data_IF_900965039755
#
_entry.id   IF_900965039755
#
_cell.length_a   1.000
_cell.length_b   1.000
_cell.length_c   1.000
_cell.angle_alpha   90.00
_cell.angle_beta   90.00
_cell.angle_gamma   90.00
#
_symmetry.space_group_name_H-M   'P 1'
#
loop_
_entity.id
_entity.type
_entity.pdbx_description
1 polymer ?
#
# COMPACT_ATOMS: atom_id res chain seq x y z
N UNK A 1 -10.11 -6.85 4.82
CA UNK A 1 -8.95 -6.79 5.35
C UNK A 1 -8.76 -6.57 6.73
N UNK A 2 -8.04 -7.61 7.42
CA UNK A 2 -8.28 -7.72 9.18
C UNK A 2 -6.62 -7.89 9.58
N UNK A 3 -5.92 -6.57 10.18
CA UNK A 3 -5.07 -6.56 11.08
C UNK A 3 -4.84 -7.32 12.27
N UNK A 4 -4.02 -8.42 12.44
CA UNK A 4 -4.37 -9.11 13.39
C UNK A 4 -3.21 -10.11 13.34
N UNK A 5 -2.89 -10.98 14.57
CA UNK A 5 -1.67 -11.46 15.25
C UNK A 5 -2.08 -13.02 14.16
N UNK A 6 -3.44 -13.55 13.40
CA UNK A 6 -3.86 -14.40 12.65
C UNK A 6 -3.08 -14.07 11.07
N UNK A 7 -3.31 -12.76 10.79
CA UNK A 7 -3.29 -12.50 8.91
C UNK A 7 -1.90 -11.58 8.80
N UNK A 8 -1.13 -10.99 10.00
CA UNK A 8 0.46 -10.39 9.93
C UNK A 8 0.80 -10.55 11.03
N UNK A 9 0.54 -11.50 11.56
CA UNK A 9 1.63 -11.86 12.75
C UNK A 9 2.71 -10.93 13.22
N UNK A 10 3.66 -10.75 12.21
CA UNK A 10 5.36 -9.96 11.97
C UNK A 10 4.76 -8.89 12.84
N UNK A 11 3.43 -7.62 12.56
CA UNK A 11 3.42 -6.80 13.30
C UNK A 11 3.37 -6.18 14.70
N UNK A 12 3.43 -7.55 15.13
CA UNK A 12 3.65 -6.99 16.58
C UNK A 12 4.86 -7.60 17.33
N UNK A 13 5.73 -8.95 16.19
CA UNK A 13 7.09 -8.94 16.26
C UNK A 13 8.20 -7.89 15.89
N UNK A 14 7.54 -6.72 15.35
CA UNK A 14 7.61 -5.15 14.63
C UNK A 14 8.06 -4.33 15.60
N UNK A 15 6.73 -4.57 16.17
CA UNK A 15 6.67 -3.27 17.41
C UNK A 15 7.23 -3.65 18.95
N UNK A 16 7.51 -5.05 18.98
CA UNK A 16 8.46 -5.48 19.81
C UNK A 16 9.93 -6.05 19.55
N UNK A 17 10.48 -5.20 18.71
CA UNK A 17 11.62 -5.42 18.06
C UNK A 17 12.38 -6.57 18.14
N UNK A 18 12.05 -7.71 18.10
CA UNK A 18 12.19 -9.52 18.54
C UNK A 18 11.43 -9.92 17.40
N UNK A 19 11.72 -11.37 16.33
CA UNK A 19 11.37 -12.29 15.67
C UNK A 19 11.46 -13.60 16.53
N UNK A 20 9.87 -13.28 17.24
CA UNK A 20 9.84 -14.48 18.43
C UNK A 20 9.44 -15.98 17.84
N UNK A 21 9.29 -16.14 16.65
CA UNK A 21 8.55 -17.46 16.05
C UNK A 21 8.41 -17.46 14.75
N UNK A 22 9.36 -17.04 13.93
CA UNK A 22 9.05 -16.43 12.50
C UNK A 22 9.68 -18.40 12.11
N UNK A 23 8.43 -18.75 11.30
CA UNK A 23 8.42 -20.02 10.17
C UNK A 23 9.13 -19.72 9.15
N UNK A 24 10.02 -20.78 8.21
CA UNK A 24 10.21 -20.32 7.08
C UNK A 24 9.63 -21.41 6.34
N UNK A 25 9.35 -21.28 5.21
CA UNK A 25 8.65 -22.38 4.32
C UNK A 25 10.16 -23.57 3.94
N UNK A 26 9.46 -24.72 4.27
CA UNK A 26 10.02 -25.94 4.45
C UNK A 26 11.04 -26.20 3.46
N UNK A 27 10.87 -25.34 1.98
CA UNK A 27 12.09 -24.99 0.79
C UNK A 27 13.02 -24.43 1.36
N UNK A 28 13.07 -23.49 2.37
CA UNK A 28 13.52 -22.46 2.57
C UNK A 28 14.41 -23.32 3.87
N UNK A 29 14.48 -24.62 4.25
CA UNK A 29 15.43 -25.59 5.18
C UNK A 29 16.65 -25.28 5.78
N UNK A 30 16.93 -24.72 4.09
CA UNK A 30 18.42 -24.26 4.48
C UNK A 30 18.99 -23.18 5.10
N UNK A 31 18.32 -22.29 4.34
CA UNK A 31 18.41 -20.79 5.11
C UNK A 31 17.95 -20.66 6.37
N UNK A 32 17.08 -21.17 7.31
CA UNK A 32 16.28 -21.59 8.68
C UNK A 32 17.60 -22.30 9.52
N UNK A 33 18.56 -23.36 9.54
CA UNK A 33 19.56 -24.19 9.94
C UNK A 33 20.77 -22.88 10.39
N UNK A 34 20.65 -21.98 8.73
CA UNK A 34 22.15 -21.64 8.58
C UNK A 34 22.60 -20.57 9.44
N UNK A 35 23.71 -19.99 9.66
CA UNK A 35 24.55 -19.20 10.37
C UNK A 35 23.75 -17.78 9.16
N UNK A 36 22.91 -17.36 8.37
CA UNK A 36 22.49 -16.37 7.88
C UNK A 36 21.06 -16.49 8.33
N UNK A 37 20.65 -17.13 9.07
CA UNK A 37 19.87 -17.20 10.14
C UNK A 37 19.53 -16.46 11.41
N UNK A 38 20.95 -15.90 11.73
CA UNK A 38 21.70 -15.35 13.29
C UNK A 38 21.88 -14.01 12.82
N UNK A 39 22.37 -14.20 11.25
CA UNK A 39 22.16 -12.33 11.01
C UNK A 39 20.82 -11.73 10.87
N UNK A 40 20.08 -12.58 10.07
CA UNK A 40 18.79 -12.27 9.72
C UNK A 40 18.02 -11.59 11.22
N UNK A 41 17.83 -12.51 12.21
CA UNK A 41 17.14 -12.02 13.68
C UNK A 41 18.20 -10.60 13.91
N UNK A 42 19.23 -10.54 14.19
CA UNK A 42 20.42 -9.71 14.44
C UNK A 42 20.36 -8.33 14.17
N UNK A 43 20.00 -8.30 12.49
CA UNK A 43 19.49 -7.38 11.93
C UNK A 43 18.16 -6.88 12.49
N UNK A 44 17.23 -7.41 12.18
CA UNK A 44 16.12 -7.19 12.41
C UNK A 44 15.94 -6.77 13.39
N UNK A 45 16.86 -7.43 14.84
CA UNK A 45 16.39 -6.74 15.96
C UNK A 45 16.85 -5.03 16.05
N UNK A 46 17.99 -4.83 15.13
CA UNK A 46 18.45 -3.35 14.77
C UNK A 46 17.94 -2.55 14.56
N UNK A 47 17.07 -2.70 13.19
CA UNK A 47 16.02 -1.65 12.55
C UNK A 47 14.98 -1.54 12.97
N UNK A 48 14.55 -2.44 14.16
CA UNK A 48 13.03 -2.92 13.96
C UNK A 48 12.32 -1.22 14.57
N UNK A 49 13.11 -0.63 15.43
CA UNK A 49 12.58 0.56 16.11
C UNK A 49 12.11 1.62 14.60
N UNK A 50 12.75 1.54 13.86
CA UNK A 50 12.33 1.83 12.47
C UNK A 50 11.38 1.78 11.73
N UNK A 51 11.30 -0.02 11.83
CA UNK A 51 10.84 -1.04 11.55
C UNK A 51 8.92 -0.64 11.79
N UNK A 52 9.04 -0.06 13.17
CA UNK A 52 7.98 0.13 13.98
C UNK A 52 7.24 1.63 13.54
N UNK A 53 7.78 2.73 12.82
CA UNK A 53 7.62 4.15 13.33
C UNK A 53 5.73 4.13 12.96
N UNK A 54 5.80 3.46 11.60
CA UNK A 54 4.28 3.61 11.04
C UNK A 54 3.86 2.68 10.01
N UNK A 55 2.56 1.84 9.94
CA UNK A 55 1.95 1.07 9.49
C UNK A 55 1.31 1.31 8.74
N UNK A 56 1.38 1.80 7.00
CA UNK A 56 0.74 1.71 5.96
C UNK A 56 -0.14 0.38 5.38
N UNK A 57 -1.38 0.85 4.81
CA UNK A 57 -1.60 -0.04 4.29
C UNK A 57 -2.20 0.66 3.19
N UNK A 58 -1.88 0.05 1.75
CA UNK A 58 -1.76 0.38 0.76
C UNK A 58 -2.98 0.42 -0.15
N UNK A 59 -4.16 0.91 -0.28
CA UNK A 59 -5.43 0.27 -1.27
C UNK A 59 -4.83 0.04 -2.84
N UNK A 60 -5.77 -0.47 -2.81
CA UNK A 60 -5.92 -0.56 -4.93
C UNK A 60 -5.89 0.55 -5.48
N UNK A 61 -6.90 1.59 -5.00
CA UNK A 61 -7.42 2.72 -5.72
C UNK A 61 -5.61 3.42 -5.55
N UNK A 62 -5.25 3.74 -4.66
CA UNK A 62 -3.69 4.18 -4.36
C UNK A 62 -2.59 3.83 -5.70
N UNK A 63 -2.82 2.73 -5.49
CA UNK A 63 -1.50 2.14 -6.47
C UNK A 63 -1.87 2.12 -7.89
N UNK A 64 -3.17 1.96 -8.66
CA UNK A 64 -3.47 2.54 -9.38
C UNK A 64 -3.40 4.02 -9.76
N UNK A 65 -3.91 5.18 -8.74
CA UNK A 65 -3.44 6.60 -8.92
C UNK A 65 -2.15 6.71 -9.22
N UNK A 66 -0.87 6.26 -8.11
CA UNK A 66 0.00 5.88 -8.64
C UNK A 66 0.53 5.56 -10.05
N UNK A 67 0.42 4.38 -10.50
CA UNK A 67 0.88 3.99 -11.39
C UNK A 67 0.42 5.27 -12.92
N UNK A 68 -0.57 5.63 -12.72
CA UNK A 68 -1.27 6.43 -14.00
C UNK A 68 -0.77 7.71 -13.61
N UNK A 69 0.11 8.31 -12.66
CA UNK A 69 1.35 9.08 -12.25
C UNK A 69 2.54 8.81 -12.56
N UNK A 70 3.34 7.40 -12.64
CA UNK A 70 4.36 7.24 -12.90
C UNK A 70 5.42 7.53 -13.44
N UNK A 71 4.87 7.91 -14.72
CA UNK A 71 6.24 9.46 -15.61
C UNK A 71 6.38 10.60 -14.74
N UNK A 72 5.73 11.01 -14.19
CA UNK A 72 6.09 12.03 -13.20
C UNK A 72 6.72 11.66 -11.75
N UNK A 73 6.49 10.58 -11.63
CA UNK A 73 7.10 9.99 -10.24
C UNK A 73 8.16 10.20 -10.72
N UNK A 74 8.91 9.57 -12.14
CA UNK A 74 10.07 8.96 -12.35
C UNK A 74 10.89 10.12 -12.76
N UNK A 75 10.05 11.55 -13.54
CA UNK A 75 10.53 12.83 -13.72
C UNK A 75 11.14 13.32 -12.45
N UNK A 76 10.50 13.22 -11.42
CA UNK A 76 10.54 13.76 -9.53
C UNK A 76 12.00 13.00 -9.28
N UNK A 77 12.19 11.59 -9.33
CA UNK A 77 13.01 10.96 -9.02
C UNK A 77 14.37 10.95 -9.76
N UNK A 78 14.32 11.42 -10.80
CA UNK A 78 15.70 11.21 -11.74
C UNK A 78 16.29 12.92 -11.84
N UNK A 79 15.04 14.10 -11.17
CA UNK A 79 15.84 15.48 -11.66
C UNK A 79 15.82 15.43 -10.17
N UNK A 80 15.09 15.25 -9.17
CA UNK A 80 15.04 15.81 -8.15
C UNK A 80 16.75 14.90 -7.32
N UNK A 81 16.71 13.84 -7.75
CA UNK A 81 18.41 13.11 -7.47
C UNK A 81 19.31 13.44 -7.93
N UNK A 82 19.64 14.59 -8.97
CA UNK A 82 20.61 14.95 -9.26
C UNK A 82 20.95 16.22 -8.60
N UNK A 83 20.09 16.74 -7.50
CA UNK A 83 20.74 17.59 -6.47
C UNK A 83 21.22 17.05 -4.99
N UNK A 84 22.19 17.94 -4.61
CA UNK A 84 22.58 17.75 -3.36
C UNK A 84 22.32 17.56 -2.38
N UNK A 85 20.34 18.05 -2.13
CA UNK A 85 19.37 18.04 -1.47
C UNK A 85 18.52 16.52 -1.18
N UNK A 86 18.74 16.12 -2.20
CA UNK A 86 17.62 14.89 -2.22
C UNK A 86 17.99 13.67 -1.20
N UNK A 87 17.05 13.92 0.02
CA UNK A 87 17.44 12.77 0.45
C UNK A 87 15.89 12.22 1.20
N UNK A 88 15.25 10.79 0.86
CA UNK A 88 14.63 10.12 1.21
C UNK A 88 14.71 9.00 2.15
N UNK A 89 13.98 9.07 2.86
CA UNK A 89 13.60 7.94 3.86
C UNK A 89 12.27 7.21 3.80
N UNK A 90 12.85 5.70 3.22
CA UNK A 90 11.56 4.95 3.57
C UNK A 90 11.88 3.93 4.88
N UNK A 91 10.62 4.51 6.24
CA UNK A 91 10.85 3.69 7.23
C UNK A 91 9.19 3.54 7.57
N UNK A 92 9.26 2.19 8.41
CA UNK A 92 7.97 2.13 8.52
C UNK A 92 7.98 0.18 8.05
N UNK A 93 6.94 0.16 8.09
CA UNK A 93 5.91 -0.89 7.33
C UNK A 93 4.81 -0.63 6.18
N UNK A 94 4.80 -1.00 5.32
CA UNK A 94 3.89 -1.11 4.46
C UNK A 94 3.33 -2.18 3.62
N UNK A 95 2.23 -2.51 3.99
CA UNK A 95 0.97 -3.63 2.93
C UNK A 95 0.72 -3.36 1.98
N UNK A 96 1.24 -4.11 0.99
CA UNK A 96 0.84 -3.70 -0.68
C UNK A 96 0.28 -5.07 -0.88
N UNK A 97 -0.63 -5.01 -1.94
CA UNK A 97 -1.07 -6.47 -2.18
C UNK A 97 -1.33 -7.35 -1.29
N UNK A 98 -1.36 -6.84 -0.06
CA UNK A 98 -0.96 -8.34 0.79
C UNK A 98 -0.10 -8.17 1.72
N UNK A 99 1.27 -8.35 0.81
CA UNK A 99 2.68 -8.45 1.13
C UNK A 99 2.87 -7.18 2.41
N UNK A 100 3.48 -7.60 3.59
CA UNK A 100 4.36 -6.78 4.32
C UNK A 100 5.77 -6.54 4.09
N UNK A 101 5.84 -5.26 4.10
CA UNK A 101 7.70 -4.70 3.61
C UNK A 101 8.11 -4.01 5.00
N UNK A 102 8.69 -4.23 5.56
CA UNK A 102 8.97 -4.08 6.95
C UNK A 102 10.73 -2.66 6.73
N UNK A 103 10.63 -1.65 6.46
CA UNK A 103 12.19 -1.00 5.70
C UNK A 103 12.39 -0.10 6.80
N UNK A 104 13.92 0.66 6.59
CA UNK A 104 14.25 1.72 7.23
C UNK A 104 15.89 1.52 5.96
N UNK A 105 15.30 1.97 4.93
CA UNK A 105 16.16 2.61 3.74
C UNK A 105 16.74 4.24 3.59
N UNK A 106 17.88 4.36 3.63
CA UNK A 106 18.15 6.00 3.00
C UNK A 106 18.62 6.07 2.12
N UNK A 107 18.11 7.00 0.97
CA UNK A 107 18.39 6.74 -0.19
C UNK A 107 19.33 8.16 -0.57
N UNK A 108 20.40 8.05 -1.24
CA UNK A 108 20.96 8.74 -1.86
C UNK A 108 20.86 9.33 -3.15
N UNK A 109 20.67 8.27 -4.13
CA UNK A 109 20.11 8.26 -5.34
C UNK A 109 19.19 7.15 -5.14
N UNK A 110 18.49 7.01 -6.51
CA UNK A 110 17.70 5.91 -6.31
C UNK A 110 18.05 4.39 -7.16
N UNK A 111 19.68 3.90 -7.08
CA UNK A 111 20.05 3.24 -6.89
C UNK A 111 21.00 2.75 -5.64
N UNK A 112 21.38 3.99 -5.12
CA UNK A 112 22.16 3.97 -4.02
C UNK A 112 21.46 4.61 -2.79
N UNK A 113 21.73 2.84 -1.95
CA UNK A 113 20.77 3.60 -0.52
C UNK A 113 21.31 2.46 0.78
N UNK A 114 21.73 2.86 1.91
CA UNK A 114 21.66 2.26 3.14
C UNK A 114 20.36 1.88 4.08
N UNK A 115 21.21 0.53 4.46
CA UNK A 115 19.38 0.24 5.64
C UNK A 115 19.03 -1.27 5.33
N UNK A 116 17.89 -1.12 5.74
CA UNK A 116 17.78 -2.85 5.50
C UNK A 116 16.05 -3.06 5.24
N UNK A 117 15.74 -4.34 4.65
CA UNK A 117 14.07 -4.54 4.01
C UNK A 117 14.28 -5.86 4.53
N UNK A 118 12.85 -6.62 5.09
CA UNK A 118 12.16 -7.26 5.12
C UNK A 118 11.21 -7.90 4.22
N UNK A 119 10.74 -8.64 4.22
CA UNK A 119 9.68 -9.14 3.32
C UNK A 119 8.80 -10.08 4.00
N UNK A 120 7.77 -10.12 4.13
CA UNK A 120 7.05 -10.97 4.79
C UNK A 120 5.79 -11.62 4.16
N UNK A 121 5.26 -12.73 3.35
CA UNK A 121 4.14 -12.96 3.43
C UNK A 121 2.41 -12.89 4.45
N UNK A 122 2.06 -12.70 4.31
CA UNK A 122 0.50 -11.94 5.57
C UNK A 122 0.75 -12.79 6.54
N UNK A 123 0.74 -14.45 6.47
CA UNK A 123 1.00 -15.50 7.29
C UNK A 123 1.85 -15.25 8.01
N UNK A 124 3.07 -14.22 8.02
CA UNK A 124 4.24 -13.86 8.53
C UNK A 124 5.50 -14.24 8.06
N UNK A 125 5.33 -15.57 7.22
CA UNK A 125 6.46 -16.07 6.48
C UNK A 125 7.31 -15.04 6.17
N UNK A 126 8.61 -15.02 6.03
CA UNK A 126 9.58 -14.32 5.23
C UNK A 126 10.05 -14.83 4.24
N UNK A 127 9.70 -13.92 3.50
CA UNK A 127 9.86 -14.30 1.66
C UNK A 127 11.26 -13.53 1.14
N UNK A 128 11.66 -12.34 1.62
CA UNK A 128 13.19 -11.59 1.30
C UNK A 128 13.25 -10.48 2.48
N UNK A 129 14.77 -10.81 2.45
CA UNK A 129 15.37 -9.49 3.10
C UNK A 129 16.73 -9.22 2.45
N UNK A 130 16.97 -7.85 2.54
CA UNK A 130 18.15 -7.44 2.03
C UNK A 130 19.14 -6.23 2.94
N UNK A 131 20.03 -6.36 2.97
CA UNK A 131 21.20 -4.92 3.67
C UNK A 131 21.79 -4.31 2.78
N UNK A 132 22.45 -2.86 2.93
CA UNK A 132 23.06 -2.19 2.71
C UNK A 132 24.03 -1.72 3.41
N UNK A 133 25.48 -0.86 3.42
CA UNK A 133 26.20 -1.23 2.69
C UNK A 133 26.74 -2.99 2.71
N UNK A 134 26.35 -3.99 3.75
CA UNK A 134 26.89 -4.92 3.68
C UNK A 134 26.16 -5.65 2.74
N UNK A 135 26.35 -6.28 1.57
CA UNK A 135 25.55 -6.69 0.46
C UNK A 135 25.06 -8.29 1.28
N UNK A 136 24.31 -8.16 2.21
CA UNK A 136 23.66 -9.62 2.53
C UNK A 136 21.96 -9.82 1.61
N UNK A 137 21.46 -10.65 0.48
CA UNK A 137 20.51 -10.64 0.28
C UNK A 137 20.53 -11.94 0.82
N UNK A 138 18.98 -12.47 0.84
CA UNK A 138 18.21 -13.72 0.80
C UNK A 138 16.87 -13.43 0.13
N UNK A 139 16.36 -14.58 -0.46
CA UNK A 139 15.07 -14.59 -1.38
C UNK A 139 14.86 -15.99 -0.99
N UNK A 140 13.52 -16.18 -0.54
CA UNK A 140 12.87 -17.66 -0.36
C UNK A 140 12.94 -18.11 -2.03
N UNK A 141 13.26 -19.51 -2.13
CA UNK A 141 12.90 -20.32 -3.14
C UNK A 141 11.69 -20.65 -3.75
N UNK A 142 10.83 -20.03 -2.93
CA UNK A 142 9.44 -20.04 -3.12
C UNK A 142 8.88 -18.73 -3.99
N UNK A 143 10.38 -18.17 -4.03
CA UNK A 143 10.29 -16.63 -5.50
C UNK A 143 10.78 -17.57 -6.41
N UNK A 144 9.44 -17.17 -7.55
CA UNK A 144 9.60 -17.75 -9.04
C UNK A 144 10.74 -16.83 -9.39
N UNK A 145 12.04 -16.92 -9.32
CA UNK A 145 12.88 -15.93 -9.76
C UNK A 145 13.96 -16.82 -10.80
N UNK A 146 14.18 -16.48 -11.62
CA UNK A 146 15.05 -17.15 -12.57
C UNK A 146 16.32 -15.93 -11.78
N UNK A 147 16.90 -15.91 -10.32
CA UNK A 147 17.75 -15.03 -10.51
C UNK A 147 19.37 -16.29 -9.90
N UNK A 148 19.75 -16.22 -11.12
CA UNK A 148 21.05 -17.35 -11.12
C UNK A 148 22.55 -17.07 -10.18
N UNK A 149 22.22 -15.88 -9.95
CA UNK A 149 23.45 -15.09 -9.10
C UNK A 149 22.63 -13.68 -8.18
N UNK A 150 23.34 -13.22 -7.57
CA UNK A 150 23.81 -12.24 -6.43
C UNK A 150 22.97 -10.99 -7.04
N UNK A 151 23.79 -10.53 -8.51
CA UNK A 151 22.91 -9.54 -9.53
C UNK A 151 21.65 -9.43 -10.06
N UNK A 152 21.20 -10.43 -10.20
CA UNK A 152 19.74 -10.69 -10.46
C UNK A 152 18.85 -10.78 -9.20
N UNK A 153 19.51 -11.40 -7.98
CA UNK A 153 18.59 -11.17 -7.14
C UNK A 153 18.59 -9.73 -6.22
N UNK A 154 19.43 -8.96 -6.36
CA UNK A 154 20.01 -7.40 -5.97
C UNK A 154 18.59 -6.75 -6.94
N UNK A 155 18.49 -7.14 -8.21
CA UNK A 155 17.60 -6.26 -8.97
C UNK A 155 16.14 -6.45 -9.05
N UNK A 156 15.88 -8.06 -8.23
CA UNK A 156 14.77 -8.28 -8.43
C UNK A 156 14.19 -7.79 -6.98
N UNK A 157 15.03 -7.49 -5.72
CA UNK A 157 14.81 -6.31 -4.83
C UNK A 157 14.55 -5.16 -5.06
N UNK A 158 15.26 -4.40 -5.98
CA UNK A 158 15.54 -3.27 -6.05
C UNK A 158 14.03 -2.83 -7.00
N UNK A 159 13.53 -3.69 -7.51
CA UNK A 159 12.32 -4.01 -8.44
C UNK A 159 11.30 -3.58 -7.04
N UNK A 160 11.65 -4.39 -6.15
CA UNK A 160 10.49 -4.72 -5.23
C UNK A 160 10.48 -2.56 -4.29
N UNK A 161 11.66 -2.48 -3.81
CA UNK A 161 12.25 -1.10 -3.29
C UNK A 161 11.44 -0.33 -4.14
N UNK A 162 11.93 -0.03 -5.48
CA UNK A 162 10.78 1.08 -5.96
C UNK A 162 10.03 1.14 -6.16
N UNK A 163 8.92 0.07 -5.76
CA UNK A 163 7.70 0.08 -5.92
C UNK A 163 7.15 0.90 -4.22
N UNK A 164 7.75 0.68 -3.04
CA UNK A 164 7.46 1.70 -1.96
C UNK A 164 8.17 2.80 -2.02
N UNK A 165 9.26 3.23 -3.07
CA UNK A 165 10.21 4.94 -3.33
C UNK A 165 9.06 5.60 -4.19
N UNK A 166 8.17 4.58 -5.22
CA UNK A 166 6.93 5.06 -5.80
C UNK A 166 5.98 5.61 -4.80
N UNK A 167 5.51 4.61 -4.00
CA UNK A 167 4.31 4.86 -3.40
C UNK A 167 4.87 6.29 -2.25
N UNK A 168 5.94 6.15 -1.63
CA UNK A 168 6.86 7.82 -1.16
C UNK A 168 6.47 9.00 -1.78
N UNK A 169 7.26 8.83 -3.03
CA UNK A 169 7.22 10.41 -4.00
C UNK A 169 5.20 10.46 -4.01
N UNK A 170 4.56 9.48 -4.42
CA UNK A 170 3.38 10.07 -5.03
C UNK A 170 2.80 9.99 -3.15
N UNK A 171 2.78 10.04 -2.24
CA UNK A 171 2.35 10.47 -0.63
C UNK A 171 3.08 11.79 -0.63
N UNK A 172 4.16 12.50 -1.28
CA UNK A 172 4.86 14.17 -0.92
C UNK A 172 3.96 14.57 -1.76
N UNK A 173 4.09 14.11 -2.69
CA UNK A 173 3.97 14.97 -4.35
C UNK A 173 2.61 15.38 -4.21
N UNK A 174 1.94 14.10 -4.24
CA UNK A 174 0.01 14.29 -4.85
C UNK A 174 -0.85 13.93 -3.56
N UNK A 175 -2.01 14.64 -3.91
CA UNK A 175 -3.09 14.92 -2.72
C UNK A 175 -3.17 13.43 -2.52
N UNK A 176 -3.41 12.74 -1.53
CA UNK A 176 -3.29 11.48 -0.78
C UNK A 176 -4.61 11.22 -0.23
N UNK A 177 -5.65 10.49 0.10
CA UNK A 177 -6.94 10.49 0.70
C UNK A 177 -6.03 9.33 2.42
N UNK A 178 -5.66 10.43 3.51
CA UNK A 178 -5.30 9.70 4.05
C UNK A 178 -5.69 9.39 5.58
N UNK A 179 -6.37 8.21 6.07
CA UNK A 179 -7.02 7.58 6.93
C UNK A 179 -6.24 7.07 7.83
N UNK A 180 -6.25 7.43 9.65
CA UNK A 180 -5.42 7.01 10.76
C UNK A 180 -6.78 5.51 11.09
N UNK A 181 -6.70 4.61 11.37
CA UNK A 181 -7.33 3.91 12.06
C UNK A 181 -6.79 3.41 13.28
N UNK A 182 -7.09 3.36 14.62
CA UNK A 182 -6.79 3.25 15.43
C UNK A 182 -6.94 1.62 15.68
N UNK A 183 -6.48 1.64 16.94
CA UNK A 183 -5.67 0.23 17.59
C UNK A 183 -8.15 -0.43 18.14
N UNK A 184 -8.23 -1.02 17.44
CA UNK A 184 -9.80 -2.02 17.75
C UNK A 184 -10.93 -1.15 17.01
N UNK A 185 -9.88 0.00 15.61
CA UNK A 185 -10.91 0.58 14.86
C UNK A 185 -11.64 -0.36 13.97
N UNK A 186 -12.59 0.09 12.92
CA UNK A 186 -12.68 -0.70 11.46
C UNK A 186 -13.36 0.42 10.92
N UNK A 187 -12.03 0.66 9.66
CA UNK A 187 -12.79 1.71 8.65
C UNK A 187 -13.55 0.66 7.97
N UNK A 188 -14.95 1.70 7.59
CA UNK A 188 -16.14 0.76 6.49
C UNK A 188 -15.70 1.40 5.29
N UNK A 189 -16.28 0.28 4.14
CA UNK A 189 -16.54 1.24 3.02
C UNK A 189 -15.50 1.06 2.30
N UNK A 190 -14.29 0.91 2.29
CA UNK A 190 -13.51 0.64 1.25
C UNK A 190 -13.50 -0.22 -0.01
N UNK A 191 -12.62 0.08 -0.79
CA UNK A 191 -12.43 -1.08 -2.18
C UNK A 191 -12.54 -2.70 -1.19
N UNK A 192 -11.67 -3.04 -0.11
CA UNK A 192 -11.97 -3.88 0.33
C UNK A 192 -12.97 -4.82 1.37
N UNK A 193 -14.07 -3.58 1.27
CA UNK A 193 -15.04 -3.65 2.25
C UNK A 193 -15.16 -3.35 3.60
N UNK A 194 -13.77 -3.53 4.37
CA UNK A 194 -13.40 -2.78 5.44
C UNK A 194 -12.23 -3.26 5.65
N UNK A 195 -11.47 -2.13 6.71
CA UNK A 195 -10.44 -2.15 7.40
C UNK A 195 -10.68 -2.73 8.61
N UNK A 196 -10.24 -4.03 9.40
CA UNK A 196 -10.06 -3.98 11.00
C UNK A 196 -8.66 -3.72 11.59
N UNK A 197 -8.47 -3.01 12.54
CA UNK A 197 -7.14 -3.09 12.83
C UNK A 197 -7.33 -3.64 14.25
N UNK A 198 -6.98 -5.03 14.37
CA UNK A 198 -6.67 -5.83 15.96
C UNK A 198 -5.46 -5.84 16.31
N UNK A 199 -4.35 -4.55 15.34
CA UNK A 199 -3.38 -4.59 16.15
C UNK A 199 -3.16 -3.74 17.42
N UNK A 200 -1.87 -3.52 17.99
CA UNK A 200 -1.47 -2.55 19.03
C UNK A 200 -1.49 -1.12 18.54
N UNK A 201 -1.38 -1.11 17.12
CA UNK A 201 -0.27 0.13 16.68
C UNK A 201 -1.62 0.77 15.94
N UNK A 202 -1.45 1.98 15.76
CA UNK A 202 -2.39 2.80 14.88
C UNK A 202 -1.82 2.81 13.09
N UNK A 203 -2.70 2.29 12.37
CA UNK A 203 -2.48 2.26 10.88
C UNK A 203 -2.62 3.15 9.93
N UNK A 204 -1.87 3.70 9.21
CA UNK A 204 -2.15 4.39 8.26
C UNK A 204 -2.90 3.89 6.88
N UNK A 205 -3.75 4.18 6.24
CA UNK A 205 -4.81 4.01 5.29
C UNK A 205 -4.16 4.90 4.43
N UNK A 206 -3.64 3.94 2.84
CA UNK A 206 -3.29 5.57 1.96
C UNK A 206 -4.23 4.89 1.22
N UNK A 207 -5.56 5.84 0.37
CA UNK A 207 -6.26 6.13 -0.63
C UNK A 207 -6.35 7.30 -1.66
N UNK A 208 -6.51 6.76 -2.57
CA UNK A 208 -6.57 7.89 -4.09
C UNK A 208 -8.13 7.50 -4.94
N UNK A 209 -8.57 8.61 -4.80
CA UNK A 209 -9.75 8.31 -5.75
C UNK A 209 -10.10 9.83 -7.05
N UNK A 210 -9.11 10.66 -6.45
CA UNK A 210 -9.52 12.04 -7.49
C UNK A 210 -9.47 12.05 -8.85
N UNK A 211 -8.85 10.47 -9.45
CA UNK A 211 -8.95 10.60 -10.89
C UNK A 211 -10.06 9.61 -11.15
N UNK A 212 -10.75 9.73 -10.54
CA UNK A 212 -12.11 8.63 -10.39
C UNK A 212 -13.08 9.56 -11.05
N UNK A 213 -13.00 10.60 -11.18
CA UNK A 213 -13.89 11.68 -11.92
C UNK A 213 -14.15 11.25 -13.28
N UNK A 214 -15.61 10.22 -13.13
CA UNK A 214 -16.81 10.31 -14.37
C UNK A 214 -16.43 11.53 -15.02
N UNK A 215 -16.07 11.96 -16.32
CA UNK A 215 -16.23 12.59 -17.11
C UNK A 215 -17.14 11.89 -18.51
N UNK A 216 -18.10 12.13 -18.29
CA UNK A 216 -19.12 11.80 -20.04
C UNK A 216 -19.24 12.80 -20.69
N UNK A 217 -18.30 13.07 -21.08
CA UNK A 217 -18.37 14.65 -22.17
C UNK A 217 -19.56 14.15 -23.37
N UNK A 218 -19.69 12.88 -23.93
CA UNK A 218 -21.15 12.63 -24.35
C UNK A 218 -21.99 12.58 -24.20
N UNK A 219 -22.99 13.11 -24.28
CA UNK A 219 -24.25 13.07 -24.04
C UNK A 219 -24.89 11.81 -24.50
N UNK A 220 -25.64 10.72 -23.35
CA UNK A 220 -26.27 9.71 -23.33
C UNK A 220 -27.81 9.50 -23.68
N UNK A 221 -28.25 8.48 -24.45
CA UNK A 221 -30.09 8.52 -24.42
C UNK A 221 -30.32 7.69 -23.12
N UNK A 222 -31.16 8.21 -22.54
CA UNK A 222 -31.67 7.64 -21.56
C UNK A 222 -33.35 7.01 -22.00
N UNK A 223 -33.20 5.43 -22.06
CA UNK A 223 -34.59 5.18 -22.86
C UNK A 223 -35.69 5.13 -21.30
N UNK A 224 -37.34 5.32 -21.92
CA UNK A 224 -37.94 6.19 -21.45
C UNK A 224 -38.26 4.65 -20.71
N UNK A 225 -39.14 5.32 -18.85
CA UNK A 225 -39.10 4.33 -17.76
C UNK A 225 -40.07 4.75 -16.90
N UNK A 226 -40.66 3.74 -16.16
CA UNK A 226 -41.14 3.93 -14.71
C UNK A 226 -40.21 4.40 -13.83
N UNK A 227 -40.67 6.02 -12.93
CA UNK A 227 -40.15 5.90 -11.73
C UNK A 227 -40.49 6.26 -10.45
N UNK A 228 -40.47 5.95 -9.43
CA UNK A 228 -41.53 5.74 -8.24
C UNK A 228 -40.78 7.68 -7.81
N UNK A 229 -41.75 8.87 -8.07
CA UNK A 229 -41.39 9.70 -7.29
C UNK A 229 -41.90 10.04 -6.33
N UNK A 230 -41.43 10.79 -5.32
CA UNK A 230 -42.28 11.31 -4.01
C UNK A 230 -42.81 12.48 -4.63
N UNK A 231 -44.37 12.76 -3.97
CA UNK A 231 -44.86 14.14 -4.22
C UNK A 231 -45.78 14.50 -3.06
N UNK A 232 -45.67 16.17 -2.97
CA UNK A 232 -46.28 16.70 -1.66
C UNK A 232 -47.87 16.62 -2.62
N UNK A 233 -48.66 15.90 -1.63
CA UNK A 233 -50.37 16.13 -1.75
C UNK A 233 -50.80 16.41 -0.80
N UNK A 234 -51.20 18.34 -0.30
CA UNK A 234 -51.92 18.73 0.76
C UNK A 234 -51.14 18.69 2.17
N UNK A 235 -49.79 18.94 1.81
CA UNK A 235 -48.75 18.76 3.06
C UNK A 235 -48.17 17.36 3.25
N UNK A 236 -49.18 16.24 2.99
CA UNK A 236 -48.32 14.63 3.01
C UNK A 236 -47.65 14.28 1.80
N UNK A 237 -46.35 13.77 2.35
CA UNK A 237 -45.37 13.00 0.78
C UNK A 237 -46.40 11.37 0.75
N UNK A 238 -46.46 11.59 -0.74
CA UNK A 238 -46.98 10.34 -1.51
C UNK A 238 -45.74 10.03 -2.56
N UNK A 239 -46.29 8.33 -2.46
CA UNK A 239 -45.00 8.28 -3.76
C UNK A 239 -46.33 7.52 -4.92
N UNK A 240 -45.38 8.17 -5.91
CA UNK A 240 -46.65 8.26 -7.45
C UNK A 240 -45.52 7.70 -8.44
N UNK A 241 -46.14 6.75 -9.25
CA UNK A 241 -45.40 6.38 -10.16
C UNK A 241 -45.92 7.25 -11.65
N UNK A 242 -44.44 7.80 -11.79
CA UNK A 242 -44.85 8.54 -13.23
C UNK A 242 -43.93 8.17 -14.64
N UNK A 243 -44.34 8.07 -15.56
CA UNK A 243 -43.50 7.51 -16.97
C UNK A 243 -42.54 8.36 -17.17
N UNK A 244 -41.33 8.29 -17.20
CA UNK A 244 -40.26 9.47 -17.87
C UNK A 244 -39.87 9.06 -19.19
N UNK A 245 -40.07 10.10 -20.43
CA UNK A 245 -40.24 9.55 -21.76
C UNK A 245 -38.43 9.76 -21.97
N UNK A 246 -38.01 8.65 -23.25
CA UNK A 246 -36.86 9.00 -23.79
C UNK A 246 -35.93 10.41 -23.66
N UNK A 247 -35.05 10.67 -23.17
CA UNK A 247 -34.61 11.76 -23.06
C UNK A 247 -32.93 12.59 -23.25
N UNK A 248 -32.18 12.91 -23.93
CA UNK A 248 -30.62 13.17 -23.98
C UNK A 248 -30.58 13.61 -22.43
N UNK A 249 -29.57 13.01 -21.60
CA UNK A 249 -28.81 13.87 -20.39
C UNK A 249 -27.48 14.64 -21.13
N UNK A 250 -27.35 15.53 -21.28
CA UNK A 250 -26.19 16.06 -21.62
C UNK A 250 -24.99 15.73 -20.81
N UNK A 251 -23.95 15.52 -21.41
CA UNK A 251 -22.64 15.24 -20.30
C UNK A 251 -22.33 15.92 -18.74
N UNK A 252 -22.12 14.95 -17.75
CA UNK A 252 -21.71 15.51 -16.95
C UNK A 252 -20.57 15.29 -16.20
N UNK A 253 -20.39 16.27 -15.57
CA UNK A 253 -18.85 16.22 -14.61
C UNK A 253 -19.57 15.90 -13.26
N UNK A 254 -19.08 14.75 -12.85
CA UNK A 254 -19.77 13.93 -11.05
C UNK A 254 -18.08 14.00 -10.46
N UNK A 255 -17.83 15.23 -10.08
CA UNK A 255 -16.76 15.24 -9.07
C UNK A 255 -16.72 13.74 -8.19
N UNK A 256 -15.27 13.79 -8.01
CA UNK A 256 -15.24 12.45 -6.93
C UNK A 256 -15.60 13.39 -5.33
N UNK A 257 -16.47 13.13 -4.53
CA UNK A 257 -16.44 13.91 -3.35
C UNK A 257 -15.80 13.35 -2.39
N UNK A 258 -14.42 14.21 -2.30
CA UNK A 258 -13.67 13.70 -1.02
C UNK A 258 -14.37 14.49 0.19
N UNK A 259 -14.18 13.11 1.12
CA UNK A 259 -15.29 13.32 2.09
C UNK A 259 -14.46 14.65 3.38
N UNK A 260 -14.67 15.75 3.72
CA UNK A 260 -13.68 16.43 4.37
C UNK A 260 -14.98 16.25 5.69
N UNK A 261 -14.25 15.51 6.82
CA UNK A 261 -15.14 15.01 7.44
C UNK A 261 -14.67 16.34 9.16
N UNK A 262 -16.05 17.05 9.00
CA UNK A 262 -15.96 17.87 10.00
C UNK A 262 -15.99 17.06 11.15
#
# INVERSE_FOLDING_TARGET
MVINRKSYPIVDDIVNGRLKSVRFMSIDDDFSGSLNRIVFDEVFSRYSKNFSKELFVVSKSYLEAMYLAEDKIHDLISTDMQGESFKIDLQGCYIVKGILYACDLQFVSSSEFSGAIYIFLPNGVPYAYMIRPITNIWISHNADIAASDIQGSFDYMLGLINILLYIKMFQLYAKSDIKIVKPKETLKRIEEGYLKNESAVPVTYLDSKWFTTIVRSEGFRVRGHFRLQPRKIEGEWVKRIIWIEDFMKAGYTSKAKVQDQQ
#
